data_IF_808066667325
#
_entry.id   IF_808066667325
#
_cell.length_a   1.000
_cell.length_b   1.000
_cell.length_c   1.000
_cell.angle_alpha   90.00
_cell.angle_beta   90.00
_cell.angle_gamma   90.00
#
_symmetry.space_group_name_H-M   'P 1'
#
loop_
_entity.id
_entity.type
_entity.pdbx_description
1 polymer ?
#
# COMPACT_ATOMS: atom_id res chain seq x y z
N UNK A 1 5.54 8.34 6.23
CA UNK A 1 5.49 7.06 7.15
C UNK A 1 6.41 5.75 7.42
N UNK A 2 6.26 5.14 8.23
CA UNK A 2 6.96 3.91 7.90
C UNK A 2 5.83 2.52 7.84
N UNK A 3 6.40 1.82 6.90
CA UNK A 3 5.09 0.57 7.12
C UNK A 3 6.17 -0.67 6.80
N UNK A 4 6.01 -1.65 7.26
CA UNK A 4 6.36 -3.13 7.28
C UNK A 4 5.35 -3.71 6.29
N UNK A 5 6.39 -4.59 5.46
CA UNK A 5 5.53 -5.31 4.78
C UNK A 5 5.55 -7.06 5.53
N UNK A 6 4.18 -7.22 5.40
CA UNK A 6 4.10 -9.14 5.87
C UNK A 6 3.95 -9.76 4.79
N UNK A 7 4.53 -10.70 3.84
CA UNK A 7 4.53 -11.63 2.70
C UNK A 7 4.47 -12.99 2.86
N UNK A 8 4.10 -13.44 4.22
CA UNK A 8 4.20 -14.67 4.87
C UNK A 8 2.69 -15.27 4.48
N UNK A 9 1.62 -13.91 4.09
CA UNK A 9 0.39 -14.26 4.43
C UNK A 9 -0.45 -14.97 5.11
N UNK A 10 0.09 -14.95 6.53
CA UNK A 10 -0.63 -16.29 7.85
C UNK A 10 -0.92 -14.76 8.54
N UNK A 11 -1.62 -15.95 9.26
CA UNK A 11 -2.08 -15.38 11.05
C UNK A 11 -0.59 -15.23 12.15
N UNK A 12 -0.02 -16.47 12.17
CA UNK A 12 1.29 -16.36 12.73
C UNK A 12 1.46 -15.26 12.42
N UNK A 13 2.53 -15.08 10.99
CA UNK A 13 3.35 -13.91 10.39
C UNK A 13 3.36 -12.63 10.25
N UNK A 14 1.97 -12.43 10.60
CA UNK A 14 1.10 -11.43 10.91
C UNK A 14 1.37 -10.50 12.28
N UNK A 15 0.83 -11.70 13.26
CA UNK A 15 0.76 -11.22 15.03
C UNK A 15 2.55 -11.22 14.48
N UNK A 16 3.55 -11.52 14.51
CA UNK A 16 4.94 -11.68 14.78
C UNK A 16 5.59 -10.35 14.01
N UNK A 17 4.53 -9.79 12.71
CA UNK A 17 5.23 -8.65 12.21
C UNK A 17 4.82 -7.53 13.44
N UNK A 18 3.41 -7.58 13.71
CA UNK A 18 3.15 -6.74 14.19
C UNK A 18 3.67 -6.11 15.46
N UNK A 19 4.00 -7.62 15.96
CA UNK A 19 4.98 -7.30 17.54
C UNK A 19 6.25 -6.70 17.46
N UNK A 20 6.73 -6.64 16.06
CA UNK A 20 8.12 -6.14 15.35
C UNK A 20 7.56 -4.78 14.94
N UNK A 21 6.72 -4.78 14.89
CA UNK A 21 5.85 -3.21 14.06
C UNK A 21 6.10 -1.99 15.56
N UNK A 22 5.63 -3.28 17.13
CA UNK A 22 5.32 -1.89 17.85
C UNK A 22 6.63 -2.02 18.56
N UNK A 23 7.64 -2.83 18.50
CA UNK A 23 8.44 -3.03 19.49
C UNK A 23 10.02 -1.92 18.56
N UNK A 24 9.02 -1.43 17.50
CA UNK A 24 10.04 -0.83 16.79
C UNK A 24 9.68 0.57 16.37
N UNK A 25 8.28 1.29 16.84
CA UNK A 25 8.05 2.39 16.52
C UNK A 25 7.34 2.33 15.15
N UNK A 26 6.98 1.50 14.26
CA UNK A 26 6.35 1.32 13.11
C UNK A 26 4.84 1.40 13.07
N UNK A 27 4.30 2.24 12.77
CA UNK A 27 2.94 2.49 12.96
C UNK A 27 1.92 1.88 12.12
N UNK A 28 2.10 0.82 11.23
CA UNK A 28 1.67 0.39 9.97
C UNK A 28 2.67 -0.84 9.39
N UNK A 29 1.26 -1.83 9.54
CA UNK A 29 1.89 -3.43 8.74
C UNK A 29 0.76 -3.83 7.22
N UNK A 30 1.29 -3.77 6.71
CA UNK A 30 0.88 -3.95 5.07
C UNK A 30 1.13 -5.48 4.74
N UNK A 31 -0.64 -6.08 4.81
CA UNK A 31 -0.43 -7.05 3.74
C UNK A 31 -0.18 -7.03 2.11
N UNK A 32 0.95 -7.19 1.89
CA UNK A 32 1.28 -7.13 0.57
C UNK A 32 0.90 -8.04 -0.38
N UNK A 33 0.53 -8.55 -1.24
CA UNK A 33 -0.18 -9.20 -2.54
C UNK A 33 -0.65 -10.30 -2.14
N UNK A 34 -1.35 -11.70 -2.45
CA UNK A 34 -2.11 -12.65 -2.30
C UNK A 34 -2.82 -12.92 -1.00
N UNK A 35 -3.37 -11.79 -0.21
CA UNK A 35 -4.32 -11.95 0.77
C UNK A 35 -5.56 -12.30 0.53
N UNK A 36 -5.80 -12.03 -1.04
CA UNK A 36 -7.08 -12.13 -1.91
C UNK A 36 -6.66 -13.15 -3.13
N UNK A 37 -7.33 -13.71 -3.43
CA UNK A 37 -7.04 -14.62 -4.85
C UNK A 37 -7.80 -14.89 -6.27
N UNK A 38 -7.56 -14.91 -7.15
CA UNK A 38 -5.98 -14.83 -7.79
C UNK A 38 -5.86 -12.92 -7.52
N UNK A 39 -4.91 -12.57 -7.05
CA UNK A 39 -4.43 -11.00 -7.01
C UNK A 39 -4.48 -10.50 -8.31
N UNK A 40 -3.87 -10.72 -8.89
CA UNK A 40 -3.23 -10.26 -10.29
C UNK A 40 -3.94 -10.42 -11.35
N UNK A 41 -5.22 -10.92 -11.80
CA UNK A 41 -5.98 -10.98 -12.56
C UNK A 41 -7.61 -10.66 -12.29
N UNK A 42 -8.18 -10.76 -13.53
CA UNK A 42 -9.32 -9.92 -13.91
C UNK A 42 -10.49 -10.76 -12.83
N UNK A 43 -10.04 -12.04 -12.31
CA UNK A 43 -11.02 -12.93 -11.86
C UNK A 43 -10.81 -13.10 -9.73
N UNK A 44 -9.74 -12.07 -9.69
CA UNK A 44 -9.48 -11.78 -8.47
C UNK A 44 -10.80 -10.79 -7.69
N UNK A 45 -11.33 -11.66 -6.44
CA UNK A 45 -11.96 -11.04 -5.52
C UNK A 45 -11.34 -10.41 -4.26
N UNK A 46 -11.14 -9.20 -4.13
CA UNK A 46 -10.49 -8.72 -3.03
C UNK A 46 -11.01 -8.70 -1.84
N UNK A 47 -12.90 -8.86 -2.02
CA UNK A 47 -13.85 -8.95 -0.67
C UNK A 47 -13.73 -10.26 0.03
N UNK A 48 -12.75 -11.11 -0.32
CA UNK A 48 -12.59 -12.58 0.37
C UNK A 48 -10.84 -13.09 0.34
N UNK A 49 -10.55 -13.27 1.71
CA UNK A 49 -9.44 -13.39 2.03
C UNK A 49 -9.32 -14.75 2.38
N UNK A 50 -8.00 -15.12 1.68
CA UNK A 50 -7.19 -16.29 2.00
C UNK A 50 -7.39 -17.13 3.05
N UNK A 51 -8.16 -18.41 3.03
CA UNK A 51 -8.35 -19.21 4.63
C UNK A 51 -7.13 -19.36 5.45
N UNK A 52 -6.07 -19.14 4.97
CA UNK A 52 -4.99 -19.40 6.00
C UNK A 52 -4.56 -17.82 7.18
N UNK A 53 -5.50 -16.73 6.68
CA UNK A 53 -5.42 -15.42 7.53
C UNK A 53 -6.76 -15.54 7.78
N UNK A 54 -6.60 -15.22 9.30
CA UNK A 54 -7.78 -14.59 10.00
C UNK A 54 -7.36 -13.16 10.77
N UNK A 55 -8.25 -12.38 9.30
CA UNK A 55 -8.34 -11.08 8.97
C UNK A 55 -8.80 -10.29 10.10
N UNK A 56 -9.84 -10.66 10.92
CA UNK A 56 -10.74 -10.22 12.10
C UNK A 56 -9.69 -10.25 13.22
N UNK A 57 -9.17 -11.31 13.48
CA UNK A 57 -7.73 -11.29 14.50
C UNK A 57 -7.20 -10.96 13.94
N UNK A 58 -6.05 -10.72 13.36
CA UNK A 58 -4.93 -9.76 12.92
C UNK A 58 -5.16 -8.50 13.24
N UNK A 59 -6.46 -7.75 12.86
CA UNK A 59 -7.06 -6.34 12.98
C UNK A 59 -7.35 -5.79 14.20
N UNK A 60 -8.14 -7.21 15.17
CA UNK A 60 -8.14 -6.84 16.30
C UNK A 60 -6.55 -6.37 17.03
N UNK A 61 -5.92 -7.56 16.85
CA UNK A 61 -4.66 -7.77 17.90
C UNK A 61 -3.79 -6.30 16.99
N UNK A 62 -3.85 -5.72 15.76
CA UNK A 62 -3.27 -4.78 15.32
C UNK A 62 -4.05 -3.75 16.52
N UNK A 63 -4.77 -3.67 16.15
CA UNK A 63 -5.66 -2.60 17.17
C UNK A 63 -5.20 -2.20 18.64
N UNK A 64 -4.85 -3.64 19.39
CA UNK A 64 -4.49 -3.85 20.80
C UNK A 64 -2.65 -3.08 20.51
N UNK A 65 -1.64 -3.22 19.57
CA UNK A 65 -1.31 -3.25 19.50
C UNK A 65 -0.59 -1.70 19.13
N UNK A 66 -1.60 -0.77 19.14
CA UNK A 66 -1.50 0.43 18.11
C UNK A 66 -0.95 0.47 16.62
N UNK A 67 -1.16 -0.77 16.25
CA UNK A 67 -0.52 -0.68 14.87
C UNK A 67 -1.32 -1.14 13.86
N UNK A 68 -1.68 -0.02 12.96
CA UNK A 68 -2.85 0.10 11.53
C UNK A 68 -2.59 -0.92 10.73
N UNK A 69 -3.50 -1.67 10.33
CA UNK A 69 -3.08 -3.16 9.45
C UNK A 69 -3.48 -2.00 7.57
N UNK A 70 -2.92 -2.86 6.92
CA UNK A 70 -2.83 -1.75 5.29
C UNK A 70 -3.23 -3.38 4.60
N UNK A 71 -3.70 -3.05 3.50
CA UNK A 71 -3.83 -4.05 2.62
C UNK A 71 -3.48 -3.42 1.01
N UNK A 72 -2.92 -4.47 -0.14
CA UNK A 72 -2.67 -4.57 -1.13
C UNK A 72 -4.05 -4.64 -2.09
N UNK A 73 -3.91 -3.74 -2.72
CA UNK A 73 -4.84 -4.34 -4.09
C UNK A 73 -5.06 -4.06 -5.17
N UNK A 74 -4.62 -4.61 -6.35
CA UNK A 74 -4.27 -4.47 -7.80
C UNK A 74 -5.55 -3.88 -8.49
N UNK A 75 -4.73 -3.09 -9.51
CA UNK A 75 -5.32 -2.38 -10.14
C UNK A 75 -6.97 -2.68 -10.83
N UNK A 76 -6.66 -4.63 -11.15
CA UNK A 76 -8.05 -5.43 -11.74
C UNK A 76 -9.17 -5.52 -11.04
N UNK A 77 -8.84 -5.97 -9.60
CA UNK A 77 -10.08 -5.74 -8.26
C UNK A 77 -10.33 -4.41 -8.30
N UNK A 78 -9.79 -3.70 -8.52
CA UNK A 78 -10.08 -2.21 -7.57
C UNK A 78 -11.37 -1.64 -8.91
N UNK A 79 -11.02 -1.95 -10.09
CA UNK A 79 -11.59 -1.53 -11.16
C UNK A 79 -13.07 -2.17 -10.97
N UNK A 80 -12.88 -3.47 -10.64
CA UNK A 80 -14.13 -3.55 -10.93
C UNK A 80 -15.42 -3.54 -9.24
N UNK A 81 -14.41 -3.29 -7.93
CA UNK A 81 -15.18 -3.52 -6.96
C UNK A 81 -14.50 -2.50 -5.55
N UNK A 82 -13.81 -1.22 -6.03
CA UNK A 82 -13.37 -0.45 -5.06
C UNK A 82 -14.48 0.43 -4.41
N UNK A 83 -15.54 0.30 -5.34
CA UNK A 83 -17.21 1.04 -4.61
C UNK A 83 -17.90 0.10 -3.38
N UNK A 84 -17.25 -1.36 -3.60
CA UNK A 84 -18.08 -1.91 -2.71
C UNK A 84 -17.33 -2.64 -1.68
N UNK A 85 -15.80 -2.43 -2.02
CA UNK A 85 -14.44 -2.81 -1.41
C UNK A 85 -13.96 -1.99 -0.31
N UNK A 86 -14.25 -0.42 -0.37
CA UNK A 86 -13.62 0.34 0.37
C UNK A 86 -14.55 0.46 1.74
N UNK A 87 -15.92 0.29 1.65
CA UNK A 87 -16.70 0.40 2.86
C UNK A 87 -16.68 -0.60 3.69
N UNK A 88 -16.12 -1.87 3.18
CA UNK A 88 -16.11 -3.53 3.79
C UNK A 88 -14.69 -3.34 4.30
N UNK A 89 -13.75 -2.88 3.84
CA UNK A 89 -11.96 -2.46 4.54
C UNK A 89 -12.29 -1.76 5.74
N UNK A 90 -13.23 -0.42 5.20
CA UNK A 90 -13.38 0.08 6.39
C UNK A 90 -13.89 -0.33 7.63
N UNK A 91 -15.40 -0.91 7.37
CA UNK A 91 -15.78 -1.94 8.04
C UNK A 91 -15.06 -3.05 9.00
N UNK A 92 -14.38 -3.76 8.50
CA UNK A 92 -12.84 -4.42 8.91
C UNK A 92 -12.40 -3.76 9.93
N UNK A 93 -11.78 -2.88 9.54
CA UNK A 93 -10.73 -1.72 10.71
C UNK A 93 -9.78 -1.63 9.84
N UNK A 94 -9.54 -2.03 8.92
CA UNK A 94 -8.30 -1.71 7.16
C UNK A 94 -8.05 0.02 7.48
N UNK A 95 -7.12 0.38 7.74
CA UNK A 95 -6.49 1.81 8.14
C UNK A 95 -6.32 2.19 6.22
N UNK A 96 -5.41 1.44 5.55
CA UNK A 96 -5.37 1.61 4.56
C UNK A 96 -5.23 1.19 2.87
N UNK A 97 -4.99 1.12 2.12
CA UNK A 97 -4.53 0.45 0.74
C UNK A 97 -3.73 1.18 -0.11
N UNK A 98 -2.49 -0.10 -0.11
CA UNK A 98 -1.59 0.40 -1.24
C UNK A 98 -2.36 0.01 -2.81
N UNK A 99 -2.47 0.25 -3.67
CA UNK A 99 -3.12 0.03 -5.10
C UNK A 99 -2.19 -0.27 -6.05
N UNK A 100 -1.49 -1.36 -6.72
CA UNK A 100 -0.31 -1.37 -7.48
C UNK A 100 -0.60 -1.64 -9.04
N UNK A 101 0.01 -2.02 -9.88
CA UNK A 101 -0.33 -2.59 -11.16
C UNK A 101 -0.79 -1.39 -11.79
N UNK A 102 -0.93 0.02 -11.31
CA UNK A 102 -1.78 1.21 -11.81
C UNK A 102 -1.48 1.32 -13.24
N UNK A 103 -2.29 1.62 -14.09
CA UNK A 103 -2.02 1.94 -15.26
C UNK A 103 -2.21 3.87 -15.43
N UNK A 104 -0.98 4.27 -15.63
CA UNK A 104 -1.01 5.78 -15.67
C UNK A 104 -1.21 6.37 -17.18
N UNK A 105 -0.78 7.74 -17.44
CA UNK A 105 0.11 8.72 -18.53
C UNK A 105 -1.32 8.87 -19.71
N UNK A 106 -2.43 8.53 -19.05
CA UNK A 106 -3.63 8.91 -19.78
C UNK A 106 -4.60 9.70 -19.08
N UNK A 107 -5.18 10.74 -19.70
CA UNK A 107 -6.43 11.37 -18.90
C UNK A 107 -7.70 10.47 -18.36
N UNK A 108 -8.02 9.38 -18.58
CA UNK A 108 -9.00 8.34 -18.30
C UNK A 108 -8.07 7.92 -17.03
N UNK A 109 -7.01 7.38 -17.27
CA UNK A 109 -6.29 6.92 -15.81
C UNK A 109 -6.10 7.86 -14.91
N UNK A 110 -5.34 9.20 -14.87
CA UNK A 110 -5.66 9.75 -13.77
C UNK A 110 -6.62 10.37 -13.53
N UNK A 111 -7.68 10.20 -14.04
CA UNK A 111 -9.44 10.42 -13.76
C UNK A 111 -10.17 9.75 -12.65
N UNK A 112 -9.21 8.30 -13.14
CA UNK A 112 -9.76 6.86 -12.29
C UNK A 112 -9.01 6.81 -10.83
N UNK A 113 -7.96 7.35 -11.25
CA UNK A 113 -6.79 7.16 -9.62
C UNK A 113 -7.30 8.49 -8.88
N UNK A 114 -8.12 9.87 -9.43
CA UNK A 114 -8.51 10.64 -8.60
C UNK A 114 -9.34 10.36 -8.00
N UNK A 115 -10.32 9.39 -8.93
CA UNK A 115 -11.57 8.78 -7.87
C UNK A 115 -11.08 8.13 -7.26
N UNK A 116 -10.43 7.09 -7.31
CA UNK A 116 -10.28 6.12 -6.47
C UNK A 116 -9.53 7.07 -5.27
N UNK A 117 -8.79 7.90 -4.88
CA UNK A 117 -8.31 8.54 -4.11
C UNK A 117 -9.30 8.80 -3.04
N UNK A 118 -10.49 10.06 -3.99
CA UNK A 118 -11.31 10.46 -3.47
C UNK A 118 -12.48 9.75 -2.51
N UNK A 119 -12.90 8.49 -3.55
CA UNK A 119 -13.94 7.35 -2.35
C UNK A 119 -13.20 6.84 -1.48
N UNK A 120 -12.17 6.10 -1.34
CA UNK A 120 -10.71 6.16 -0.65
C UNK A 120 -10.98 7.06 1.06
N UNK A 121 -10.78 8.66 0.71
CA UNK A 121 -10.80 9.62 1.49
C UNK A 121 -12.35 9.33 2.44
N UNK A 122 -13.52 9.31 1.65
CA UNK A 122 -14.83 9.25 1.66
C UNK A 122 -14.90 7.98 2.69
N UNK A 123 -14.11 7.09 2.73
CA UNK A 123 -14.05 5.59 3.23
C UNK A 123 -13.00 5.90 4.99
N UNK A 124 -12.52 6.80 5.09
CA UNK A 124 -11.19 7.32 5.89
C UNK A 124 -10.32 6.21 5.47
N UNK A 125 -9.81 5.74 4.25
CA UNK A 125 -8.75 5.05 3.78
C UNK A 125 -7.76 5.81 3.45
N UNK A 126 -6.25 5.76 4.33
CA UNK A 126 -5.23 5.89 3.30
C UNK A 126 -4.77 5.47 2.29
N UNK A 127 -3.96 5.76 1.09
CA UNK A 127 -3.58 5.30 0.19
C UNK A 127 -2.54 5.83 -0.16
N UNK A 128 -1.57 4.43 -0.83
CA UNK A 128 -0.13 4.64 -1.41
C UNK A 128 -0.67 3.72 -2.84
N UNK A 129 -0.42 4.86 -3.71
CA UNK A 129 0.07 4.49 -5.19
C UNK A 129 0.88 4.07 -5.36
N UNK A 130 0.79 2.86 -5.54
CA UNK A 130 2.72 2.09 -6.22
C UNK A 130 2.88 2.56 -7.66
N UNK A 131 3.55 1.56 -8.71
CA UNK A 131 4.32 2.00 -9.41
C UNK A 131 4.32 3.42 -10.29
N UNK A 132 4.36 3.44 -11.44
CA UNK A 132 4.97 4.75 -11.75
C UNK A 132 4.27 6.27 -11.82
N UNK A 133 3.20 5.92 -10.80
CA UNK A 133 2.21 7.13 -10.94
C UNK A 133 2.92 8.52 -10.15
N UNK A 134 3.01 9.61 -10.72
CA UNK A 134 4.07 10.79 -9.68
C UNK A 134 3.09 11.65 -9.34
N UNK A 135 3.89 12.42 -8.38
CA UNK A 135 2.83 13.32 -7.38
C UNK A 135 2.77 14.45 -9.15
N UNK A 136 1.11 15.01 -8.06
CA UNK A 136 0.67 15.69 -9.02
C UNK A 136 0.31 17.35 -8.20
N UNK A 137 0.55 17.26 -7.11
CA UNK A 137 0.10 18.12 -5.96
C UNK A 137 -1.42 17.71 -5.24
N UNK A 138 -1.94 16.62 -5.64
CA UNK A 138 -3.07 15.99 -5.40
C UNK A 138 -3.41 15.55 -4.00
N UNK A 139 -2.69 15.41 -3.28
CA UNK A 139 -2.00 14.97 -2.05
C UNK A 139 -2.57 16.47 -0.90
N UNK A 140 -2.02 17.13 -1.68
CA UNK A 140 -2.46 18.85 -1.06
C UNK A 140 -4.05 18.37 -0.50
N UNK A 141 -5.02 18.44 -1.87
CA UNK A 141 -6.68 18.63 -1.77
C UNK A 141 -7.19 17.37 -1.11
N UNK A 142 -6.42 15.99 -1.34
CA UNK A 142 -6.80 14.72 -0.68
C UNK A 142 -5.38 13.84 0.18
N UNK A 143 -5.39 14.49 1.68
CA UNK A 143 -4.33 14.88 2.44
C UNK A 143 -4.21 12.41 3.25
N UNK A 144 -5.37 12.41 2.55
CA UNK A 144 -5.01 10.84 2.55
C UNK A 144 -4.21 9.75 1.68
N UNK A 145 -3.96 10.48 0.45
CA UNK A 145 -3.01 10.13 -0.51
C UNK A 145 -1.77 9.94 0.23
N UNK A 146 -1.16 9.77 0.88
CA UNK A 146 0.01 9.60 1.37
C UNK A 146 1.48 9.59 1.16
N UNK A 147 1.50 8.64 0.08
CA UNK A 147 2.76 8.28 -0.97
C UNK A 147 2.38 7.96 -2.32
N UNK A 148 3.38 8.32 -2.97
CA UNK A 148 3.34 8.02 -4.76
C UNK A 148 4.41 7.40 -5.18
N UNK A 149 4.43 5.90 -5.27
CA UNK A 149 5.61 5.65 -6.39
C UNK A 149 6.88 6.75 -7.14
N UNK A 150 6.04 6.18 -8.37
CA UNK A 150 7.01 7.33 -9.05
C UNK A 150 8.81 7.89 -9.11
N UNK A 151 9.45 6.37 -8.52
CA UNK A 151 10.57 7.01 -8.06
C UNK A 151 11.41 5.15 -8.65
N UNK A 152 12.42 5.28 -9.12
CA UNK A 152 13.48 4.27 -9.01
C UNK A 152 14.02 3.43 -7.52
N UNK A 153 13.27 3.03 -6.73
CA UNK A 153 13.43 2.76 -5.70
C UNK A 153 14.61 1.30 -5.20
N UNK A 154 14.43 0.99 -3.96
CA UNK A 154 14.85 -0.34 -3.83
C UNK A 154 15.03 -1.04 -4.89
N UNK A 155 13.66 -1.75 -5.22
CA UNK A 155 13.29 -3.03 -6.08
C UNK A 155 14.68 -2.42 -7.50
N UNK A 156 14.76 -1.68 -7.74
CA UNK A 156 15.23 -1.46 -9.24
C UNK A 156 17.06 -1.27 -8.85
N UNK A 157 17.01 -1.57 -7.61
CA UNK A 157 18.72 -1.52 -7.11
C UNK A 157 19.84 -0.62 -7.60
N UNK A 158 19.10 0.50 -6.93
CA UNK A 158 19.63 1.72 -7.55
C UNK A 158 21.08 1.93 -7.13
N UNK A 159 22.16 3.01 -7.64
CA UNK A 159 23.25 3.17 -6.72
C UNK A 159 23.12 4.37 -5.76
N UNK A 160 24.24 4.48 -4.82
CA UNK A 160 23.99 5.44 -4.32
C UNK A 160 23.94 6.67 -4.59
N UNK A 161 24.33 7.08 -5.84
CA UNK A 161 24.40 8.40 -6.06
C UNK A 161 23.20 8.56 -6.79
N UNK A 162 22.47 8.17 -7.05
CA UNK A 162 21.20 7.98 -7.26
C UNK A 162 20.25 7.75 -5.64
N UNK A 163 20.91 7.79 -5.08
CA UNK A 163 19.77 7.43 -3.74
C UNK A 163 20.43 9.09 -2.79
N UNK A 164 21.14 9.42 -3.21
CA UNK A 164 21.70 10.76 -2.56
C UNK A 164 20.97 11.91 -3.73
N UNK A 165 20.82 11.91 -4.63
CA UNK A 165 19.98 12.61 -5.33
C UNK A 165 18.27 12.61 -5.24
N UNK A 166 17.75 11.86 -4.87
CA UNK A 166 16.09 11.50 -4.77
C UNK A 166 15.88 13.04 -3.66
N UNK A 167 16.69 12.89 -2.20
CA UNK A 167 15.74 13.93 -1.81
C UNK A 167 15.60 15.29 -2.36
N UNK A 168 17.07 15.75 -2.84
CA UNK A 168 17.03 16.80 -3.87
C UNK A 168 16.00 17.12 -5.13
N UNK A 169 15.51 15.82 -5.65
CA UNK A 169 14.47 15.99 -7.11
C UNK A 169 13.45 15.20 -7.15
N UNK A 170 13.21 14.11 -7.18
CA UNK A 170 11.78 13.19 -7.14
C UNK A 170 11.12 13.67 -5.93
N UNK A 171 11.79 13.53 -4.43
CA UNK A 171 10.99 13.58 -3.05
C UNK A 171 10.90 15.51 -2.87
N UNK A 172 11.01 16.06 -3.65
CA UNK A 172 10.95 17.46 -3.53
C UNK A 172 8.97 17.90 -3.93
N UNK A 173 8.86 17.10 -4.77
CA UNK A 173 7.31 17.10 -5.33
C UNK A 173 6.49 16.88 -4.16
N UNK A 174 6.94 15.80 -3.22
CA UNK A 174 6.15 14.74 -2.40
C UNK A 174 6.31 13.65 -1.43
N UNK A 175 6.06 12.98 -1.21
CA UNK A 175 6.45 11.32 -0.25
C UNK A 175 6.50 10.35 -1.23
N UNK A 176 7.90 9.57 -1.55
CA UNK A 176 7.49 8.32 -2.70
C UNK A 176 7.58 7.38 -2.18
N UNK A 177 6.79 6.46 -2.36
CA UNK A 177 7.00 4.97 -1.86
C UNK A 177 8.35 4.32 -2.58
N UNK A 178 9.35 4.39 -1.52
CA UNK A 178 10.56 3.53 -2.00
C UNK A 178 10.74 2.25 -2.03
N UNK A 179 10.06 1.36 -1.17
CA UNK A 179 9.80 0.11 -1.43
C UNK A 179 11.24 -0.87 -0.63
N UNK A 180 11.78 -0.55 0.02
CA UNK A 180 13.10 -1.22 0.62
C UNK A 180 12.81 -2.87 1.14
N UNK A 181 13.25 -3.58 -0.01
CA UNK A 181 13.02 -4.81 -0.12
C UNK A 181 14.05 -5.59 0.11
N UNK A 182 15.63 -5.05 0.26
CA UNK A 182 16.35 -6.07 -0.34
C UNK A 182 17.85 -5.33 0.69
N UNK A 183 18.15 -5.92 1.58
CA UNK A 183 19.77 -5.60 2.11
C UNK A 183 20.90 -7.23 1.84
N UNK A 184 21.22 -7.13 0.70
CA UNK A 184 21.90 -7.93 0.50
C UNK A 184 23.15 -7.09 -0.28
N UNK A 185 24.51 -7.82 -1.26
CA UNK A 185 25.16 -7.65 -1.82
C UNK A 185 25.18 -7.38 -3.12
N UNK A 186 24.26 -7.12 -3.48
CA UNK A 186 23.42 -6.61 -5.13
C UNK A 186 23.65 -4.91 -5.05
N UNK A 187 23.25 -4.56 -4.11
CA UNK A 187 22.71 -2.81 -3.06
C UNK A 187 24.25 -2.60 -3.58
N UNK A 188 24.36 -1.45 -4.08
CA UNK A 188 25.81 -1.31 -4.83
C UNK A 188 26.21 0.52 -3.93
#
# INVERSE_FOLDING_TARGET
GKIMRETTITTEGAIATIDFCAAHNIPYMLFDWQWYMPCTSHDGDATKVVAKLDMPRVIAYGKEKGVGIWVYVNQHALMKQMRELFPLLREWGIVGVKSGFVQYASHRWATWMHDMVRLAAENHLLMNIHDEYRPSGFSRTYPNLLTQEGICGNEEFPDATHNVTLPFTRMINGAADYTICYFDKRLK
#
